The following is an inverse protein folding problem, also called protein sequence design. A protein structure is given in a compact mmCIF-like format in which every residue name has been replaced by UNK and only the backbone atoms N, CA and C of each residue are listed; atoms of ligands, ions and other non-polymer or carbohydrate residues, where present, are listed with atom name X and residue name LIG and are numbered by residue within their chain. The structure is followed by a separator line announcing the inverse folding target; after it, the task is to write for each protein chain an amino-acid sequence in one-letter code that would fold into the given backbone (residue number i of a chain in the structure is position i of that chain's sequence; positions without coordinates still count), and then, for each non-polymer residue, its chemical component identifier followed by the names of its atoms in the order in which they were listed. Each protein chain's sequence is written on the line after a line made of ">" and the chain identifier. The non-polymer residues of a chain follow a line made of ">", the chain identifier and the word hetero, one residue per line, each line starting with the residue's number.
data_IF_494977368362
#
_entry.id   IF_494977368362
#
_cell.length_a   1.000
_cell.length_b   1.000
_cell.length_c   1.000
_cell.angle_alpha   90.00
_cell.angle_beta   90.00
_cell.angle_gamma   90.00
#
_symmetry.space_group_name_H-M   'P 1'
#
loop_
_entity.id
_entity.type
_entity.pdbx_description
1 polymer ?
#
# COMPACT_ATOMS: atom_id res chain seq x y z
N UNK A 1 -15.66 7.22 -21.13
CA UNK A 1 -16.00 7.29 -19.76
C UNK A 1 -14.05 7.51 -19.11
N UNK A 2 -14.45 8.09 -18.61
CA UNK A 2 -12.93 9.15 -17.77
C UNK A 2 -13.14 8.65 -15.98
N UNK A 3 -11.39 8.51 -15.90
CA UNK A 3 -11.04 8.40 -14.54
C UNK A 3 -11.06 9.91 -13.87
N UNK A 4 -11.26 10.12 -12.42
CA UNK A 4 -11.63 11.12 -12.06
C UNK A 4 -10.93 10.53 -10.34
N UNK A 5 -9.91 11.38 -10.01
CA UNK A 5 -9.29 11.66 -8.53
C UNK A 5 -9.88 12.54 -7.48
N UNK A 6 -10.54 12.08 -6.34
CA UNK A 6 -9.98 13.38 -5.74
C UNK A 6 -8.79 13.53 -4.86
N UNK A 7 -8.27 14.24 -4.41
CA UNK A 7 -7.31 14.44 -3.85
C UNK A 7 -7.28 15.01 -2.20
N UNK A 8 -6.57 14.76 -1.15
CA UNK A 8 -6.41 15.13 0.10
C UNK A 8 -5.46 16.37 0.58
N UNK A 9 -5.80 16.98 1.17
CA UNK A 9 -4.64 18.36 1.77
C UNK A 9 -3.07 17.48 1.62
N UNK A 10 -2.79 16.60 1.07
CA UNK A 10 -1.53 16.24 1.41
C UNK A 10 -0.81 15.66 -0.45
N UNK A 11 -1.98 15.76 -1.42
CA UNK A 11 -2.00 15.46 -2.53
C UNK A 11 -2.29 13.94 -2.66
N UNK A 12 -2.80 13.04 -1.93
CA UNK A 12 -2.85 11.44 -2.05
C UNK A 12 -4.23 11.67 -2.40
N UNK A 13 -4.44 10.47 -3.48
CA UNK A 13 -5.76 10.03 -4.11
C UNK A 13 -6.59 9.15 -3.02
N UNK A 14 -7.46 10.26 -2.80
CA UNK A 14 -9.00 9.91 -1.60
C UNK A 14 -9.51 8.85 -2.26
N UNK A 15 -10.12 9.11 -3.19
CA UNK A 15 -11.10 8.73 -3.81
C UNK A 15 -11.12 8.51 -5.58
N UNK A 16 -10.90 7.50 -6.38
CA UNK A 16 -11.09 7.53 -7.60
C UNK A 16 -12.41 6.88 -8.05
N UNK A 17 -12.62 7.18 -9.16
CA UNK A 17 -14.10 6.94 -9.94
C UNK A 17 -13.86 6.78 -11.45
N UNK A 18 -14.63 6.09 -12.11
CA UNK A 18 -14.84 6.01 -13.58
C UNK A 18 -16.34 6.63 -14.13
N UNK A 19 -16.87 7.34 -14.36
CA UNK A 19 -17.54 8.13 -14.88
C UNK A 19 -17.75 8.56 -16.30
N UNK A 20 -19.10 9.09 -16.70
CA UNK A 20 -19.05 9.37 -17.78
C UNK A 20 -19.05 11.44 -18.11
N UNK A 21 -19.78 12.01 -16.84
CA UNK A 21 -19.84 13.07 -16.45
C UNK A 21 -18.30 13.58 -15.08
N UNK A 22 -17.75 14.98 -15.22
CA UNK A 22 -17.12 14.99 -14.37
C UNK A 22 -17.64 15.45 -12.82
N UNK A 23 -17.51 14.98 -11.67
CA UNK A 23 -17.89 14.61 -10.64
C UNK A 23 -17.31 16.28 -9.88
N UNK A 24 -18.06 16.61 -8.88
CA UNK A 24 -17.47 17.94 -8.50
C UNK A 24 -16.68 17.65 -7.00
N UNK A 25 -15.90 18.54 -7.09
CA UNK A 25 -14.34 18.44 -6.19
C UNK A 25 -13.63 17.52 -7.14
N UNK A 26 -13.76 16.64 -8.27
CA UNK A 26 -12.21 15.30 -8.51
C UNK A 26 -11.65 16.46 -9.68
N UNK A 27 -10.07 15.85 -9.81
CA UNK A 27 -9.49 16.27 -10.73
C UNK A 27 -9.99 15.19 -11.91
N UNK A 28 -9.83 15.65 -13.18
CA UNK A 28 -9.63 14.79 -14.57
C UNK A 28 -8.36 14.20 -14.32
N UNK A 29 -8.08 12.61 -14.14
CA UNK A 29 -7.18 12.12 -14.89
C UNK A 29 -7.57 11.48 -16.47
N UNK A 30 -6.13 12.47 -17.24
CA UNK A 30 -5.52 11.99 -18.71
C UNK A 30 -4.47 10.91 -18.15
N UNK A 31 -5.17 9.38 -18.35
CA UNK A 31 -4.10 8.24 -18.42
C UNK A 31 -3.93 8.55 -19.84
N UNK A 32 -2.41 9.08 -20.36
CA UNK A 32 -2.06 9.31 -21.68
C UNK A 32 -2.34 7.77 -22.95
N UNK A 33 -3.68 7.67 -23.17
CA UNK A 33 -3.89 6.85 -24.58
C UNK A 33 -2.52 6.85 -25.26
N UNK A 34 -2.05 6.35 -25.61
CA UNK A 34 -0.75 6.65 -26.63
C UNK A 34 -1.32 6.88 -27.68
N UNK A 35 -1.70 8.68 -28.45
CA UNK A 35 -1.30 9.07 -29.34
C UNK A 35 -0.62 8.00 -30.76
N UNK A 36 -1.37 7.67 -32.27
CA UNK A 36 -1.27 6.63 -32.54
C UNK A 36 0.65 6.37 -33.37
N UNK A 37 0.67 5.03 -32.63
CA UNK A 37 2.30 4.98 -33.32
C UNK A 37 3.05 3.83 -33.01
N UNK A 38 3.40 3.25 -31.39
CA UNK A 38 3.63 2.77 -30.81
C UNK A 38 2.86 1.86 -30.01
N UNK A 39 2.47 0.76 -30.40
CA UNK A 39 2.21 -0.53 -29.46
C UNK A 39 2.86 -0.33 -28.27
N UNK A 40 2.56 0.89 -27.76
CA UNK A 40 2.66 0.52 -25.91
C UNK A 40 1.62 0.14 -25.42
N UNK A 41 0.90 -1.03 -24.86
CA UNK A 41 -0.22 -1.10 -24.69
C UNK A 41 -0.27 0.02 -23.15
N UNK A 42 -1.59 0.46 -23.37
CA UNK A 42 -1.91 1.69 -22.36
C UNK A 42 -2.13 0.83 -20.97
N UNK A 43 -0.99 1.00 -19.96
CA UNK A 43 -1.22 0.61 -18.79
C UNK A 43 -2.78 0.83 -18.11
N UNK A 44 -3.63 -0.21 -18.32
CA UNK A 44 -4.76 -0.01 -17.81
C UNK A 44 -4.65 0.24 -16.26
N UNK A 45 -4.68 1.52 -16.01
CA UNK A 45 -4.98 2.35 -14.46
C UNK A 45 -6.00 1.80 -13.76
N UNK A 46 -6.09 0.91 -13.05
CA UNK A 46 -7.37 0.49 -12.00
C UNK A 46 -7.82 1.28 -11.05
N UNK A 47 -8.95 1.70 -10.79
CA UNK A 47 -9.43 2.40 -9.68
C UNK A 47 -7.97 1.98 -8.41
N UNK A 48 -8.05 0.49 -8.18
CA UNK A 48 -6.93 0.62 -7.18
C UNK A 48 -5.53 1.03 -7.24
N UNK A 49 -5.08 0.99 -8.64
CA UNK A 49 -3.84 1.72 -8.61
C UNK A 49 -3.66 2.91 -8.47
N UNK A 50 -5.01 3.51 -8.97
CA UNK A 50 -5.23 5.52 -8.87
C UNK A 50 -5.12 5.59 -7.18
N UNK A 51 -5.90 4.85 -6.11
CA UNK A 51 -5.84 4.84 -4.95
C UNK A 51 -4.32 4.64 -4.43
N UNK A 52 -3.22 4.52 -4.82
CA UNK A 52 -2.26 3.77 -4.37
C UNK A 52 -1.04 5.33 -5.01
N UNK A 53 -1.44 6.56 -5.39
CA UNK A 53 -1.06 6.99 -6.04
C UNK A 53 -1.02 9.05 -5.56
N UNK A 54 -0.51 9.65 -5.67
CA UNK A 54 -0.07 10.63 -4.63
C UNK A 54 0.79 11.84 -6.26
N UNK A 55 0.21 13.27 -5.44
CA UNK A 55 0.37 14.55 -6.67
C UNK A 55 2.32 14.71 -6.24
N UNK A 56 3.00 14.62 -7.30
CA UNK A 56 4.17 15.51 -6.92
C UNK A 56 4.40 15.99 -8.25
N UNK A 57 4.77 17.42 -7.84
CA UNK A 57 5.13 18.52 -9.16
C UNK A 57 3.48 18.53 -10.25
N UNK A 58 2.44 18.02 -9.59
CA UNK A 58 1.45 17.94 -10.88
C UNK A 58 1.14 16.64 -11.84
N UNK A 59 1.79 16.32 -11.50
CA UNK A 59 1.57 14.51 -12.17
C UNK A 59 1.50 13.43 -10.90
N UNK A 60 0.71 12.87 -11.30
CA UNK A 60 0.68 11.55 -10.75
C UNK A 60 1.34 10.48 -10.59
N UNK A 61 2.04 9.86 -9.34
CA UNK A 61 3.27 9.45 -9.35
C UNK A 61 2.60 7.86 -8.46
N UNK A 62 3.27 6.74 -8.44
CA UNK A 62 2.80 5.55 -7.53
C UNK A 62 3.44 6.16 -6.07
N UNK A 63 3.12 6.03 -4.72
CA UNK A 63 3.20 6.17 -3.66
C UNK A 63 4.17 5.44 -3.43
N UNK A 64 5.67 5.46 -2.58
CA UNK A 64 6.41 4.44 -1.87
C UNK A 64 5.83 3.18 -1.42
N UNK A 65 6.24 1.99 -1.06
CA UNK A 65 5.80 1.09 -0.39
C UNK A 65 6.87 1.26 0.76
N UNK A 66 5.99 0.66 1.97
CA UNK A 66 6.70 0.34 3.20
C UNK A 66 7.24 -0.95 2.95
N UNK A 67 8.40 -0.84 3.97
CA UNK A 67 9.27 -2.10 3.98
C UNK A 67 8.41 -3.40 3.73
N UNK A 68 8.89 -4.27 2.98
CA UNK A 68 8.40 -5.47 2.54
C UNK A 68 8.36 -6.79 3.40
N UNK A 69 7.58 -7.29 4.19
CA UNK A 69 8.06 -8.18 5.05
C UNK A 69 7.97 -9.35 4.46
N UNK A 70 8.88 -10.52 4.96
CA UNK A 70 8.51 -11.59 4.19
C UNK A 70 8.98 -13.16 5.43
N UNK A 71 7.88 -14.42 5.09
CA UNK A 71 7.81 -15.56 5.04
C UNK A 71 9.34 -16.38 5.21
N UNK A 72 9.45 -16.40 6.23
CA UNK A 72 10.78 -17.80 6.25
C UNK A 72 10.87 -18.19 7.47
N UNK A 73 10.98 -19.44 6.92
CA UNK A 73 11.01 -20.89 8.35
C UNK A 73 9.65 -20.59 9.52
N UNK A 74 8.77 -20.37 9.20
CA UNK A 74 7.76 -20.77 9.64
C UNK A 74 7.62 -19.32 11.19
N UNK A 75 8.48 -18.11 10.63
CA UNK A 75 8.79 -16.74 10.71
C UNK A 75 7.97 -15.77 9.80
N UNK A 76 7.81 -14.55 10.54
CA UNK A 76 7.53 -13.51 9.25
C UNK A 76 8.65 -12.48 9.69
N UNK A 77 9.36 -11.75 8.67
CA UNK A 77 10.81 -11.22 9.29
C UNK A 77 9.79 -9.45 8.46
N UNK A 78 10.45 -8.52 8.99
CA UNK A 78 10.51 -7.26 8.91
C UNK A 78 11.67 -6.28 8.45
N UNK A 79 12.45 -6.25 7.73
CA UNK A 79 13.56 -5.71 7.11
C UNK A 79 13.46 -4.78 7.92
N UNK A 80 14.70 -3.94 7.57
CA UNK A 80 15.17 -2.82 8.34
C UNK A 80 13.92 -1.43 8.06
N UNK A 81 13.39 -0.47 8.84
CA UNK A 81 12.53 0.58 8.54
C UNK A 81 12.89 1.19 9.29
N UNK A 82 12.02 2.79 8.95
CA UNK A 82 12.44 3.79 9.73
C UNK A 82 11.49 4.04 10.64
N UNK A 83 12.18 5.17 11.59
CA UNK A 83 11.02 5.41 13.09
C UNK A 83 9.61 5.82 13.18
N UNK A 84 8.82 5.53 13.53
CA UNK A 84 7.33 6.04 13.25
C UNK A 84 6.85 5.16 12.46
N UNK A 85 7.46 3.97 11.98
CA UNK A 85 6.99 2.26 10.96
C UNK A 85 6.01 1.79 12.18
N UNK A 86 4.95 1.43 11.95
CA UNK A 86 3.62 0.88 12.99
C UNK A 86 3.38 -0.69 12.05
N UNK A 87 3.98 -1.30 13.12
CA UNK A 87 3.75 -2.96 12.86
C UNK A 87 2.90 -3.78 13.38
N UNK A 88 1.70 -4.50 12.71
CA UNK A 88 0.66 -4.92 13.38
C UNK A 88 0.60 -6.83 12.93
N UNK A 89 0.36 -7.46 14.17
CA UNK A 89 0.47 -8.62 13.83
C UNK A 89 -0.56 -9.18 14.19
N UNK A 90 -1.52 -10.21 13.11
CA UNK A 90 -2.08 -10.42 13.31
C UNK A 90 -2.69 -12.19 13.38
N UNK A 91 -3.08 -12.77 14.14
CA UNK A 91 -4.05 -13.86 14.09
C UNK A 91 -5.05 -14.03 13.75
N UNK A 92 -4.98 -14.47 12.71
CA UNK A 92 -5.89 -14.74 11.03
C UNK A 92 -7.35 -15.46 11.46
N UNK A 93 -6.32 -16.90 12.23
CA UNK A 93 -7.32 -17.86 12.43
C UNK A 93 -8.75 -17.57 13.88
N UNK A 94 -7.69 -16.93 14.60
CA UNK A 94 -8.09 -16.11 16.43
C UNK A 94 -8.90 -15.25 15.74
N UNK A 95 -8.72 -14.44 14.70
CA UNK A 95 -9.09 -13.59 14.56
C UNK A 95 -8.81 -12.15 15.46
N UNK A 96 -7.40 -12.24 15.81
CA UNK A 96 -7.23 -11.26 16.89
C UNK A 96 -5.78 -10.23 16.53
N UNK A 97 -6.07 -9.47 17.25
CA UNK A 97 -4.61 -8.61 17.21
C UNK A 97 -3.26 -8.53 18.55
N UNK A 98 -2.54 -9.51 18.14
CA UNK A 98 -1.56 -9.95 18.92
C UNK A 98 -0.30 -9.30 19.53
N UNK A 99 -0.34 -8.10 17.94
CA UNK A 99 0.43 -6.96 18.48
C UNK A 99 0.61 -5.84 17.72
N UNK A 100 0.76 -4.27 18.25
CA UNK A 100 0.85 -3.51 17.63
C UNK A 100 2.24 -2.84 18.01
N UNK A 101 3.64 -2.73 17.36
CA UNK A 101 4.87 -2.32 17.37
C UNK A 101 5.12 -0.74 16.51
N UNK A 102 5.67 0.42 17.58
CA UNK A 102 6.17 1.48 16.26
C UNK A 102 7.97 1.78 16.98
N UNK A 103 8.02 1.49 15.87
CA UNK A 103 9.33 1.61 15.29
C UNK A 103 9.94 2.89 16.04
N UNK A 104 10.83 2.61 17.08
CA UNK A 104 11.24 3.97 17.73
C UNK A 104 12.64 4.61 17.45
N UNK A 105 13.69 4.16 16.40
CA UNK A 105 14.46 4.21 15.63
C UNK A 105 14.63 3.89 14.10
N UNK A 106 15.25 4.81 13.37
CA UNK A 106 15.58 4.30 12.26
C UNK A 106 16.99 2.88 12.41
N UNK A 107 16.26 1.90 11.26
CA UNK A 107 16.96 0.88 11.24
C UNK A 107 16.04 -0.20 11.98
N UNK A 108 15.34 0.22 12.62
CA UNK A 108 14.26 -0.93 13.57
C UNK A 108 13.84 -2.35 12.47
N UNK A 109 14.32 -3.56 13.26
CA UNK A 109 14.24 -4.83 12.63
C UNK A 109 13.27 -6.04 13.41
N UNK A 110 12.49 -6.50 12.99
CA UNK A 110 11.73 -7.31 14.03
C UNK A 110 12.14 -9.07 13.46
N UNK A 111 11.55 -9.79 13.90
CA UNK A 111 11.20 -11.03 13.29
C UNK A 111 10.15 -11.87 14.48
N UNK A 112 8.96 -12.35 14.19
CA UNK A 112 7.93 -12.65 14.43
C UNK A 112 7.74 -14.51 14.34
N UNK A 113 7.67 -15.24 15.62
CA UNK A 113 7.76 -16.62 15.41
C UNK A 113 6.38 -17.11 16.19
N UNK A 114 5.76 -17.79 15.29
CA UNK A 114 4.30 -18.40 15.95
C UNK A 114 4.53 -19.69 16.75
N UNK A 115 4.05 -20.04 17.63
CA UNK A 115 4.63 -21.60 18.05
C UNK A 115 2.73 -21.96 17.52
N UNK A 116 2.01 -21.67 17.49
CA UNK A 116 0.49 -22.29 17.72
C UNK A 116 0.03 -22.40 16.24
N UNK A 117 -0.77 -23.33 15.93
CA UNK A 117 -1.09 -23.74 14.45
C UNK A 117 -2.36 -22.64 13.66
N UNK A 118 -2.10 -22.03 12.72
CA UNK A 118 -2.66 -20.89 12.17
C UNK A 118 -2.25 -20.13 11.30
N UNK A 119 -3.22 -19.37 10.79
CA UNK A 119 -2.82 -18.54 9.97
C UNK A 119 -2.26 -17.12 10.70
N UNK A 120 -1.19 -16.11 10.30
CA UNK A 120 -0.44 -15.52 10.92
C UNK A 120 -0.25 -14.04 9.68
N UNK A 121 -0.68 -13.32 10.05
CA UNK A 121 -0.04 -11.82 9.08
C UNK A 121 1.02 -10.76 9.52
N UNK A 122 1.20 -9.99 9.21
CA UNK A 122 1.94 -9.01 9.31
C UNK A 122 2.00 -8.08 8.93
N UNK A 123 1.10 -6.75 9.25
CA UNK A 123 1.55 -5.81 8.10
C UNK A 123 2.31 -4.58 8.70
N UNK A 124 3.35 -3.51 7.45
CA UNK A 124 3.89 -2.78 7.60
C UNK A 124 3.20 -1.41 7.15
N UNK A 125 3.21 -0.38 8.06
CA UNK A 125 2.98 0.58 7.98
C UNK A 125 3.82 1.37 7.93
N UNK A 126 5.00 2.55 6.99
CA UNK A 126 5.45 3.10 7.22
C UNK A 126 4.99 4.39 7.49
N UNK A 127 5.94 5.72 7.86
CA UNK A 127 4.99 7.12 7.75
C UNK A 127 4.52 7.07 6.45
N UNK A 128 4.17 8.50 6.34
CA UNK A 128 3.17 8.98 4.92
C UNK A 128 4.44 9.53 4.29
N UNK A 129 4.55 9.03 2.98
CA UNK A 129 3.36 8.64 2.08
C UNK A 129 3.47 7.37 1.72
N UNK A 130 3.99 6.46 2.50
CA UNK A 130 4.20 4.82 2.14
C UNK A 130 2.67 4.01 2.25
N UNK A 131 3.08 3.43 0.93
CA UNK A 131 1.26 2.37 1.00
C UNK A 131 1.52 1.09 1.97
N UNK A 132 1.19 0.61 2.61
CA UNK A 132 1.10 -0.58 3.80
C UNK A 132 1.59 -1.55 3.15
N UNK A 133 2.76 -2.36 3.53
CA UNK A 133 2.78 -3.69 2.98
C UNK A 133 2.55 -5.31 3.55
N UNK A 134 2.61 -5.75 3.66
CA UNK A 134 2.37 -7.27 4.24
C UNK A 134 2.80 -8.74 3.88
N UNK A 135 2.74 -9.43 4.99
CA UNK A 135 3.15 -10.55 4.43
C UNK A 135 2.29 -11.78 5.28
N UNK A 136 1.83 -13.12 4.87
CA UNK A 136 1.33 -13.91 5.38
C UNK A 136 2.08 -15.75 5.92
N UNK A 137 2.10 -16.14 7.02
CA UNK A 137 2.79 -17.74 7.40
C UNK A 137 1.39 -18.37 8.11
N UNK A 138 1.73 -19.47 7.48
CA UNK A 138 1.07 -20.67 7.66
C UNK A 138 1.95 -21.83 8.48
N UNK A 139 1.61 -22.09 9.85
CA UNK A 139 1.80 -22.83 10.96
C UNK A 139 1.25 -24.39 11.02
N UNK A 140 1.67 -25.29 10.73
CA UNK A 140 0.88 -26.53 10.64
C UNK A 140 0.94 -27.04 12.08
#
# INVERSE_FOLDING_TARGET
>A
MGYFVKLNEQGIVQEAVSTSGQPEGFMRVVVDQPSDGEIQTPVPVTLYELSNMMLVEGILVSRPKSPQPYSSDGKIIVPSCSEGTTINVFDQTGQEVMATIIAETDDHEEAFEFIDPGTYRVEVEAPFPHVPTFAEVMIE
#
